data_IF_330309339501
#
_entry.id   IF_330309339501
#
_cell.length_a   1.000
_cell.length_b   1.000
_cell.length_c   1.000
_cell.angle_alpha   90.00
_cell.angle_beta   90.00
_cell.angle_gamma   90.00
#
_symmetry.space_group_name_H-M   'P 1'
#
loop_
_entity.id
_entity.type
_entity.pdbx_description
1 polymer ?
#
# COMPACT_ATOMS: atom_id res chain seq x y z
N UNK A 1 12.41 3.68 -9.49
CA UNK A 1 12.48 3.12 -8.64
C UNK A 1 13.79 1.86 -8.19
N UNK A 2 14.35 1.77 -7.32
CA UNK A 2 14.66 0.42 -7.38
C UNK A 2 13.67 -0.81 -7.20
N UNK A 3 14.74 -2.08 -7.42
CA UNK A 3 13.82 -3.37 -7.59
C UNK A 3 13.51 -3.62 -5.80
N UNK A 4 14.09 -3.21 -4.85
CA UNK A 4 14.23 -3.55 -3.78
C UNK A 4 13.42 -2.97 -2.98
N UNK A 5 12.31 -1.54 -3.42
CA UNK A 5 11.52 -0.72 -2.81
C UNK A 5 10.19 -1.32 -2.26
N UNK A 6 10.02 -2.15 -2.79
CA UNK A 6 8.36 -3.07 -2.58
C UNK A 6 8.74 -4.51 -1.51
N UNK A 7 10.15 -4.54 -0.96
CA UNK A 7 10.48 -5.58 -0.14
C UNK A 7 9.76 -5.61 1.15
N UNK A 8 10.00 -3.95 1.97
CA UNK A 8 9.58 -3.82 3.29
C UNK A 8 7.79 -3.95 3.13
N UNK A 9 7.37 -3.52 2.17
CA UNK A 9 5.74 -3.47 2.43
C UNK A 9 4.80 -4.89 2.18
N UNK A 10 5.54 -5.53 1.38
CA UNK A 10 5.59 -6.61 1.12
C UNK A 10 5.92 -7.56 2.67
N UNK A 11 7.01 -7.56 3.09
CA UNK A 11 7.11 -8.06 4.70
C UNK A 11 6.06 -7.65 5.77
N UNK A 12 5.69 -6.13 5.66
CA UNK A 12 4.88 -5.65 6.39
C UNK A 12 3.40 -6.17 6.48
N UNK A 13 3.21 -6.64 5.03
CA UNK A 13 1.62 -7.38 5.06
C UNK A 13 1.99 -9.12 5.44
N UNK A 14 2.78 -9.69 5.22
CA UNK A 14 3.63 -11.08 6.00
C UNK A 14 3.32 -11.05 7.00
N UNK A 15 3.77 -9.88 7.41
CA UNK A 15 3.78 -9.92 9.14
C UNK A 15 2.38 -9.96 9.76
N UNK A 16 1.22 -9.43 9.30
CA UNK A 16 0.23 -9.39 9.68
C UNK A 16 -0.40 -10.55 9.56
N UNK A 17 -0.29 -11.06 8.02
CA UNK A 17 -1.04 -12.46 7.87
C UNK A 17 -0.08 -13.51 8.72
N UNK A 18 0.75 -13.69 9.20
CA UNK A 18 1.07 -14.78 10.13
C UNK A 18 0.37 -14.60 11.51
N UNK A 19 0.46 -13.30 11.93
CA UNK A 19 0.05 -13.28 12.81
C UNK A 19 -1.80 -13.07 13.36
N UNK A 20 -2.12 -13.37 11.84
CA UNK A 20 -3.97 -13.96 11.86
C UNK A 20 -4.35 -12.10 11.73
N UNK A 21 -3.93 -11.36 11.68
CA UNK A 21 -4.00 -9.80 11.68
C UNK A 21 -4.79 -9.09 10.53
N UNK A 22 -5.13 -10.12 9.71
CA UNK A 22 -4.45 -9.70 7.77
C UNK A 22 -5.28 -8.61 7.48
N UNK A 23 -6.72 -7.98 7.81
CA UNK A 23 -6.81 -6.51 7.88
C UNK A 23 -5.69 -5.32 8.28
N UNK A 24 -5.09 -5.23 9.30
CA UNK A 24 -4.28 -4.44 9.86
C UNK A 24 -2.97 -4.91 9.15
N UNK A 25 -2.52 -6.25 8.52
CA UNK A 25 -1.13 -6.34 8.01
C UNK A 25 -1.81 -5.29 6.33
N UNK A 26 -2.79 -5.36 5.88
CA UNK A 26 -2.98 -4.59 4.49
C UNK A 26 -3.14 -3.31 4.76
N UNK A 27 -3.62 -2.55 5.84
CA UNK A 27 -3.56 -1.31 6.13
C UNK A 27 -2.51 -0.69 6.17
N UNK A 28 -1.40 -1.45 7.38
CA UNK A 28 -0.23 -0.91 7.32
C UNK A 28 0.75 -0.65 6.12
N UNK A 29 0.53 -2.04 4.95
CA UNK A 29 1.59 -2.14 4.31
C UNK A 29 0.55 -0.54 3.01
N UNK A 30 -0.43 -0.51 3.10
CA UNK A 30 -0.54 0.47 1.94
C UNK A 30 -0.97 1.74 2.72
N UNK A 31 -0.46 1.86 3.78
CA UNK A 31 -0.08 3.19 4.36
C UNK A 31 1.90 3.43 4.51
N UNK A 32 2.24 2.46 3.97
CA UNK A 32 3.69 2.29 3.96
C UNK A 32 3.75 2.93 2.40
N UNK A 33 2.88 1.98 1.46
CA UNK A 33 3.06 2.77 -0.21
C UNK A 33 2.91 3.86 0.01
N UNK A 34 1.77 4.85 0.73
CA UNK A 34 1.46 6.01 0.86
C UNK A 34 2.38 6.95 1.67
N UNK A 35 3.52 6.75 2.12
CA UNK A 35 4.66 6.73 2.33
C UNK A 35 5.89 7.22 1.01
N UNK A 36 5.96 5.98 0.41
CA UNK A 36 6.91 5.72 -0.37
C UNK A 36 6.63 6.56 -1.79
N UNK A 37 5.47 6.88 -2.33
CA UNK A 37 5.26 7.19 -3.38
C UNK A 37 5.16 8.57 -3.57
N UNK A 38 4.91 9.67 -2.68
CA UNK A 38 5.11 11.24 -2.97
C UNK A 38 6.30 11.40 -2.95
N UNK A 39 7.75 10.37 -2.70
CA UNK A 39 8.79 10.92 -3.18
C UNK A 39 9.19 10.63 -4.72
N UNK A 40 8.40 10.04 -5.59
CA UNK A 40 8.45 10.08 -6.92
C UNK A 40 6.53 10.58 -7.28
N UNK A 41 5.57 10.71 -6.91
CA UNK A 41 4.69 10.93 -7.60
C UNK A 41 4.30 12.25 -6.62
N UNK A 42 5.16 13.28 -6.31
CA UNK A 42 3.87 14.02 -5.46
C UNK A 42 2.69 14.67 -6.08
N UNK A 43 1.67 15.26 -4.82
CA UNK A 43 0.50 15.59 -4.72
C UNK A 43 0.08 16.68 -5.91
N UNK A 44 0.06 16.59 -7.15
CA UNK A 44 -0.48 17.85 -7.69
C UNK A 44 -1.61 18.68 -7.01
N UNK A 45 -1.90 19.72 -7.30
CA UNK A 45 -2.84 20.90 -6.96
C UNK A 45 -4.09 20.05 -7.24
N UNK A 46 -4.05 19.44 -8.71
CA UNK A 46 -5.26 19.06 -9.61
C UNK A 46 -5.51 17.62 -9.10
N UNK A 47 -4.99 17.33 -8.70
CA UNK A 47 -5.08 15.52 -8.05
C UNK A 47 -6.55 15.37 -8.06
N UNK A 48 -6.91 13.99 -8.46
CA UNK A 48 -8.60 13.52 -8.81
C UNK A 48 -8.57 12.41 -7.90
N UNK A 49 -9.08 11.47 -7.48
CA UNK A 49 -9.56 10.41 -7.04
C UNK A 49 -9.82 9.27 -8.61
N UNK A 50 -8.80 8.87 -9.27
CA UNK A 50 -8.96 7.74 -10.34
C UNK A 50 -9.45 6.71 -10.16
N UNK A 51 -9.17 6.11 -8.99
CA UNK A 51 -9.82 4.53 -8.87
C UNK A 51 -10.36 4.52 -7.72
N UNK A 52 -11.54 3.91 -7.12
CA UNK A 52 -12.23 3.58 -6.12
C UNK A 52 -11.60 2.49 -4.49
N UNK A 53 -11.39 3.10 -3.53
CA UNK A 53 -11.21 2.63 -2.53
C UNK A 53 -11.63 0.94 -2.20
N UNK A 54 -12.98 1.16 -2.69
CA UNK A 54 -13.40 -0.31 -1.99
C UNK A 54 -12.96 -1.61 -2.13
N UNK A 55 -12.92 -2.47 -1.24
CA UNK A 55 -12.13 -3.66 -1.55
C UNK A 55 -12.78 -4.63 -2.40
N UNK A 56 -12.21 -4.98 -3.76
CA UNK A 56 -13.01 -5.68 -4.85
C UNK A 56 -12.71 -7.10 -4.40
N UNK A 57 -13.92 -8.07 -4.64
CA UNK A 57 -13.79 -9.54 -4.45
C UNK A 57 -13.93 -10.21 -5.69
N UNK A 58 -12.92 -11.04 -6.09
CA UNK A 58 -13.27 -11.55 -7.45
C UNK A 58 -13.77 -12.91 -7.08
N UNK A 59 -14.82 -13.48 -8.09
CA UNK A 59 -15.46 -14.93 -7.87
C UNK A 59 -14.01 -15.85 -8.29
#
# INVERSE_FOLDING_TARGET
MPDETWDEVIQIMIDGLKKGHVGLGLAAAIERCGEILPEFFPIADDDVNELRDHLVIKE
#
